data_IF_782320745461
#
_entry.id   IF_782320745461
#
_cell.length_a   1.000
_cell.length_b   1.000
_cell.length_c   1.000
_cell.angle_alpha   90.00
_cell.angle_beta   90.00
_cell.angle_gamma   90.00
#
_symmetry.space_group_name_H-M   'P 1'
#
loop_
_entity.id
_entity.type
_entity.pdbx_description
1 polymer ?
#
# COMPACT_ATOMS: atom_id res chain seq x y z
N UNK A 1 -25.89 8.65 4.30
CA UNK A 1 -24.47 8.36 3.72
C UNK A 1 -23.50 7.87 4.51
N UNK A 2 -23.37 6.51 3.66
CA UNK A 2 -22.18 5.65 4.16
C UNK A 2 -21.02 6.34 4.56
N UNK A 3 -20.22 5.98 5.32
CA UNK A 3 -19.08 6.53 5.62
C UNK A 3 -18.19 5.17 5.43
N UNK A 4 -17.63 6.04 4.19
CA UNK A 4 -16.56 4.99 4.03
C UNK A 4 -15.18 4.75 4.43
N UNK A 5 -15.31 4.54 5.40
CA UNK A 5 -13.85 4.17 6.68
C UNK A 5 -12.97 3.00 5.78
N UNK A 6 -11.80 3.93 4.73
CA UNK A 6 -10.95 3.24 4.83
C UNK A 6 -9.98 2.94 5.72
N UNK A 7 -10.47 2.49 6.58
CA UNK A 7 -9.38 1.86 7.47
C UNK A 7 -8.54 0.98 7.28
N UNK A 8 -7.95 1.26 5.87
CA UNK A 8 -6.50 0.92 5.05
C UNK A 8 -5.93 0.99 6.23
N UNK A 9 -5.89 0.08 7.53
CA UNK A 9 -4.10 0.07 8.15
C UNK A 9 -3.58 -0.42 7.42
N UNK A 10 -2.74 -0.08 6.60
CA UNK A 10 -1.67 -0.27 6.16
C UNK A 10 -0.19 -0.11 6.91
N UNK A 11 -0.05 -1.21 7.40
CA UNK A 11 1.13 -1.59 8.51
C UNK A 11 1.87 -2.08 7.17
N UNK A 12 3.30 -1.16 7.57
CA UNK A 12 4.61 -2.24 6.74
C UNK A 12 4.83 -3.12 7.29
N UNK A 13 4.51 -4.51 6.83
CA UNK A 13 5.08 -5.89 7.37
C UNK A 13 6.02 -5.84 6.22
N UNK A 14 7.28 -5.29 6.31
CA UNK A 14 8.61 -5.56 5.30
C UNK A 14 8.94 -6.81 5.43
N UNK A 15 9.93 -7.45 5.11
CA UNK A 15 10.80 -8.63 5.05
C UNK A 15 11.73 -8.63 6.53
N UNK A 16 11.73 -7.12 6.66
CA UNK A 16 13.01 -6.87 7.64
C UNK A 16 12.20 -6.88 8.70
N UNK A 17 10.62 -7.07 9.58
CA UNK A 17 10.21 -7.45 10.61
C UNK A 17 10.09 -8.83 10.87
N UNK A 18 10.38 -10.18 9.77
CA UNK A 18 10.79 -11.32 9.86
C UNK A 18 12.08 -11.58 10.36
N UNK A 19 13.32 -10.66 9.74
CA UNK A 19 14.33 -11.32 9.61
C UNK A 19 14.91 -10.53 11.21
N UNK A 20 13.98 -9.50 11.65
CA UNK A 20 14.23 -8.90 12.99
C UNK A 20 14.12 -10.00 13.94
N UNK A 21 12.66 -11.04 13.72
CA UNK A 21 12.07 -11.29 15.08
C UNK A 21 13.65 -12.99 14.97
N UNK A 22 14.30 -13.25 13.49
CA UNK A 22 14.83 -14.44 13.67
C UNK A 22 16.11 -13.57 14.21
N UNK A 23 16.59 -12.38 13.81
CA UNK A 23 18.35 -11.76 14.59
C UNK A 23 17.78 -11.74 16.37
N UNK A 24 16.55 -11.43 16.62
CA UNK A 24 15.99 -11.10 17.92
C UNK A 24 15.94 -12.54 18.92
N UNK A 25 15.45 -13.42 18.46
CA UNK A 25 15.47 -14.59 18.80
C UNK A 25 16.44 -15.76 18.53
N UNK A 26 17.56 -15.65 17.81
CA UNK A 26 18.85 -16.06 17.55
C UNK A 26 19.29 -16.24 18.72
N UNK A 27 19.87 -14.64 19.56
CA UNK A 27 20.54 -14.67 20.52
C UNK A 27 19.90 -15.31 21.83
N UNK A 28 18.87 -15.11 22.11
CA UNK A 28 17.56 -16.19 22.64
C UNK A 28 17.78 -17.64 22.83
N UNK A 29 17.96 -17.98 22.25
CA UNK A 29 18.08 -19.50 21.00
C UNK A 29 19.57 -19.91 22.10
N UNK A 30 20.80 -19.00 21.22
CA UNK A 30 21.63 -19.11 21.71
C UNK A 30 22.30 -18.96 23.66
N UNK A 31 21.71 -18.11 24.29
CA UNK A 31 21.71 -18.15 25.62
C UNK A 31 20.44 -19.67 26.78
N UNK A 32 19.67 -19.96 25.59
CA UNK A 32 18.81 -20.81 26.33
C UNK A 32 19.15 -22.50 26.18
N UNK A 33 19.99 -22.53 24.52
CA UNK A 33 20.02 -24.21 24.53
C UNK A 33 21.27 -24.02 24.72
N UNK A 34 22.36 -23.40 25.16
CA UNK A 34 23.63 -24.03 26.75
C UNK A 34 22.75 -24.38 27.73
N UNK A 35 22.20 -23.25 28.60
CA UNK A 35 21.83 -22.77 29.55
C UNK A 35 20.86 -24.44 29.91
N UNK A 36 20.36 -24.99 28.79
CA UNK A 36 19.18 -26.38 29.50
C UNK A 36 20.14 -27.39 29.54
N UNK A 37 21.96 -27.61 29.21
CA UNK A 37 22.53 -28.26 29.10
C UNK A 37 23.90 -28.66 30.51
N UNK A 38 23.69 -27.27 31.19
CA UNK A 38 24.37 -27.55 32.60
C UNK A 38 23.58 -26.46 33.70
N UNK A 39 23.71 -26.34 35.02
CA UNK A 39 23.51 -25.86 36.36
C UNK A 39 23.65 -24.33 36.06
N UNK A 40 22.53 -23.41 35.56
CA UNK A 40 22.68 -22.61 35.13
C UNK A 40 21.79 -21.33 36.10
N UNK A 41 22.67 -20.57 36.60
CA UNK A 41 22.03 -19.90 37.79
C UNK A 41 21.03 -18.84 37.03
N UNK A 42 20.30 -19.04 37.29
CA UNK A 42 18.93 -18.04 36.65
C UNK A 42 18.68 -16.42 37.32
N UNK A 43 19.62 -16.07 38.15
CA UNK A 43 20.20 -14.75 38.48
C UNK A 43 20.91 -14.14 37.58
N UNK A 44 21.71 -14.88 36.62
CA UNK A 44 22.58 -14.49 35.42
C UNK A 44 21.73 -14.02 34.04
N UNK A 45 20.85 -15.02 33.92
CA UNK A 45 19.67 -14.48 32.78
C UNK A 45 18.66 -13.73 33.22
N UNK A 46 18.43 -13.58 34.55
CA UNK A 46 17.84 -11.88 34.97
C UNK A 46 18.32 -10.66 34.77
N UNK A 47 19.63 -10.85 34.92
CA UNK A 47 20.43 -9.48 34.56
C UNK A 47 20.57 -9.13 33.31
N UNK A 48 21.11 -10.37 32.52
CA UNK A 48 20.87 -9.72 30.71
C UNK A 48 19.41 -9.58 30.02
N UNK A 49 18.38 -9.91 30.48
CA UNK A 49 17.07 -9.66 29.55
C UNK A 49 16.92 -8.03 29.65
N UNK A 50 16.94 -7.45 30.97
CA UNK A 50 16.61 -5.79 30.29
C UNK A 50 17.45 -5.46 29.15
N UNK A 51 18.37 -5.19 29.17
CA UNK A 51 19.21 -5.33 28.15
C UNK A 51 18.77 -5.34 26.98
N UNK A 52 19.01 -6.97 26.39
CA UNK A 52 18.10 -7.63 25.38
C UNK A 52 16.98 -6.98 25.03
N UNK A 53 15.74 -6.78 25.98
CA UNK A 53 14.35 -6.29 25.88
C UNK A 53 14.42 -4.64 25.42
N UNK A 54 15.48 -3.84 26.37
CA UNK A 54 15.50 -2.38 25.60
C UNK A 54 16.26 -2.10 24.78
N UNK A 55 16.97 -3.09 23.71
CA UNK A 55 17.62 -3.39 22.67
C UNK A 55 16.32 -3.85 21.66
N UNK A 56 15.99 -4.33 21.97
CA UNK A 56 14.64 -4.87 21.01
C UNK A 56 13.52 -3.88 21.10
N UNK A 57 13.12 -2.94 22.12
CA UNK A 57 12.37 -2.18 21.67
C UNK A 57 12.71 -1.07 20.73
N UNK A 58 13.83 -0.81 20.89
CA UNK A 58 14.65 0.62 20.07
C UNK A 58 14.07 0.10 18.39
N UNK A 59 14.06 -1.44 18.47
CA UNK A 59 13.79 -1.66 16.89
C UNK A 59 12.67 -2.81 16.89
N UNK A 60 11.68 -2.18 17.91
CA UNK A 60 10.46 -2.21 17.72
C UNK A 60 9.60 -0.59 17.00
N UNK A 61 10.22 0.08 17.69
CA UNK A 61 9.89 1.75 16.86
C UNK A 61 9.65 1.79 15.38
N UNK A 62 10.63 1.27 15.03
CA UNK A 62 10.36 1.17 13.24
C UNK A 62 8.58 0.92 12.80
N UNK A 63 8.30 -0.28 13.90
CA UNK A 63 7.04 -1.05 13.22
C UNK A 63 5.77 0.03 14.04
N UNK A 64 6.29 1.34 14.54
CA UNK A 64 4.87 2.55 14.96
C UNK A 64 5.32 3.31 13.74
N UNK A 65 6.33 3.44 13.19
CA UNK A 65 7.24 4.26 12.43
C UNK A 65 5.99 4.20 10.52
N UNK A 66 5.53 5.61 10.19
CA UNK A 66 4.70 5.52 9.21
C UNK A 66 3.21 5.28 9.36
N UNK A 67 2.19 5.84 9.20
CA UNK A 67 0.16 5.45 9.13
C UNK A 67 0.05 6.23 8.19
N UNK A 68 -0.29 6.21 7.65
CA UNK A 68 -1.57 6.88 7.32
C UNK A 68 -3.04 6.45 6.98
N UNK A 69 -3.72 7.24 7.31
CA UNK A 69 -5.44 7.41 7.32
C UNK A 69 -6.17 8.03 6.61
N UNK A 70 -6.76 7.50 6.13
CA UNK A 70 -7.72 8.60 5.10
C UNK A 70 -9.15 8.17 5.89
N UNK A 71 -9.44 9.48 5.95
CA UNK A 71 -10.78 9.65 6.94
C UNK A 71 -11.58 11.13 6.71
N UNK A 72 -12.91 11.15 6.63
CA UNK A 72 -13.44 12.27 6.27
C UNK A 72 -13.15 13.38 4.93
N UNK A 73 -12.54 12.82 4.11
CA UNK A 73 -11.71 13.68 3.20
C UNK A 73 -11.00 14.40 3.23
N UNK A 74 -10.18 13.37 4.41
CA UNK A 74 -8.33 13.74 4.89
C UNK A 74 -7.79 12.93 4.52
N UNK A 75 -6.76 12.81 3.92
CA UNK A 75 -5.28 11.77 4.46
C UNK A 75 -4.69 12.42 5.35
N UNK A 76 -4.33 11.83 6.27
CA UNK A 76 -3.47 12.29 7.42
C UNK A 76 -2.15 11.30 7.53
N UNK A 77 -0.94 11.56 7.51
CA UNK A 77 0.04 11.16 7.71
C UNK A 77 0.90 11.46 8.60
N UNK A 78 0.83 10.17 9.48
CA UNK A 78 1.39 10.00 10.78
C UNK A 78 2.70 9.30 10.90
N UNK A 79 3.72 9.89 11.64
CA UNK A 79 5.29 9.27 11.81
C UNK A 79 5.28 9.15 13.05
N UNK A 80 5.99 8.28 13.52
CA UNK A 80 6.48 7.79 15.05
C UNK A 80 5.01 7.61 15.77
N UNK A 81 3.62 7.67 15.44
CA UNK A 81 2.33 8.00 15.96
C UNK A 81 2.36 9.29 15.91
N UNK A 82 2.79 10.25 15.83
CA UNK A 82 2.63 11.90 15.36
C UNK A 82 1.84 11.86 14.20
N UNK A 83 0.74 12.85 14.12
CA UNK A 83 0.36 13.57 12.85
C UNK A 83 0.79 14.55 12.83
N UNK A 84 1.98 14.61 11.05
CA UNK A 84 2.65 15.44 10.52
C UNK A 84 2.08 16.21 9.94
N UNK A 85 1.21 15.65 8.66
CA UNK A 85 0.96 15.61 7.50
C UNK A 85 -0.74 15.57 7.41
N UNK A 86 -1.32 16.30 7.01
CA UNK A 86 -2.50 16.26 6.65
C UNK A 86 -3.02 17.30 5.06
N UNK A 87 -3.93 16.34 4.48
CA UNK A 87 -4.18 16.58 2.77
C UNK A 87 -5.83 16.59 3.19
N UNK A 88 -6.17 17.85 2.56
CA UNK A 88 -7.65 17.88 2.21
C UNK A 88 -7.87 17.36 0.64
N UNK A 89 -8.58 16.08 0.61
CA UNK A 89 -8.90 15.29 -0.24
C UNK A 89 -9.85 16.03 -1.28
N UNK A 90 -10.47 17.30 -0.69
CA UNK A 90 -11.63 17.66 -1.74
C UNK A 90 -11.23 18.85 -2.77
N UNK A 91 -9.63 19.22 -2.33
CA UNK A 91 -8.63 20.17 -3.04
C UNK A 91 -8.29 19.20 -4.06
N UNK A 92 -8.04 19.81 -5.22
CA UNK A 92 -7.49 19.62 -6.24
C UNK A 92 -5.69 19.56 -5.95
N UNK A 93 -5.07 17.83 -5.85
CA UNK A 93 -3.66 17.49 -5.90
C UNK A 93 -3.02 17.08 -6.97
N UNK A 94 -1.91 17.64 -7.16
CA UNK A 94 -0.72 16.90 -8.12
C UNK A 94 0.00 16.41 -7.11
N UNK A 95 -0.09 14.94 -6.77
CA UNK A 95 1.05 14.24 -6.22
C UNK A 95 2.15 13.43 -7.58
N UNK A 96 3.77 13.74 -7.58
CA UNK A 96 4.50 12.86 -7.85
C UNK A 96 5.10 12.26 -6.97
N UNK A 97 5.84 11.17 -7.76
CA UNK A 97 7.02 10.47 -6.79
C UNK A 97 8.27 11.41 -7.24
N UNK A 98 8.88 11.42 -6.25
CA UNK A 98 10.26 12.62 -6.24
C UNK A 98 11.26 11.85 -4.83
N UNK A 99 12.55 12.79 -5.07
CA UNK A 99 13.39 12.42 -3.51
C UNK A 99 13.23 13.54 -2.55
N UNK A 100 13.18 13.24 -1.53
CA UNK A 100 13.50 14.19 -0.21
C UNK A 100 14.28 14.18 0.33
N UNK A 101 14.85 15.28 1.12
CA UNK A 101 16.03 15.18 2.38
C UNK A 101 15.57 15.76 3.44
N UNK A 102 15.55 14.97 4.64
CA UNK A 102 15.49 15.26 5.74
C UNK A 102 16.53 16.10 6.28
N UNK A 103 16.10 17.50 6.34
CA UNK A 103 16.80 18.70 6.83
C UNK A 103 18.32 18.86 6.41
N UNK A 104 18.58 20.03 6.92
CA UNK A 104 20.07 20.20 6.64
C UNK A 104 21.24 19.40 7.46
N UNK A 105 20.66 18.70 8.65
CA UNK A 105 21.99 17.74 9.26
C UNK A 105 21.84 16.76 8.71
N UNK A 106 20.88 16.06 7.94
CA UNK A 106 20.98 14.44 7.23
C UNK A 106 21.64 15.52 6.31
N UNK A 107 21.83 16.28 5.48
CA UNK A 107 22.95 16.29 4.16
C UNK A 107 24.22 16.67 4.71
N UNK A 108 24.42 17.46 5.97
CA UNK A 108 25.75 17.08 6.12
C UNK A 108 26.58 15.63 7.05
N UNK A 109 25.62 14.58 7.63
CA UNK A 109 25.63 12.89 7.42
C UNK A 109 25.63 12.46 6.80
N UNK A 110 24.87 12.48 5.50
CA UNK A 110 24.76 11.09 4.48
C UNK A 110 24.20 11.84 3.48
N UNK A 111 26.06 12.47 3.06
CA UNK A 111 26.24 12.81 1.46
C UNK A 111 25.54 12.95 0.08
N UNK A 112 24.58 11.59 0.14
CA UNK A 112 24.02 11.23 -1.24
C UNK A 112 22.51 10.21 -1.02
N UNK A 113 22.74 9.92 0.67
CA UNK A 113 21.21 9.60 0.67
C UNK A 113 20.02 10.11 0.17
N UNK A 114 19.40 9.92 -0.49
CA UNK A 114 18.13 10.26 -1.39
C UNK A 114 16.89 9.23 -1.16
N UNK A 115 16.23 9.95 -0.33
CA UNK A 115 14.87 9.23 -0.12
C UNK A 115 13.92 9.64 -0.68
N UNK A 116 13.12 8.29 -0.94
CA UNK A 116 11.80 8.16 -1.43
C UNK A 116 10.28 8.95 -0.95
N UNK A 117 9.78 9.84 -1.87
CA UNK A 117 8.95 10.82 -0.98
C UNK A 117 8.03 11.12 -2.09
N UNK A 118 6.90 11.13 -1.89
CA UNK A 118 5.32 11.87 -2.49
C UNK A 118 5.68 13.29 -2.26
N UNK A 119 5.11 13.88 -2.87
CA UNK A 119 5.51 15.36 -3.83
C UNK A 119 4.05 15.88 -3.80
N UNK A 120 3.49 16.76 -2.64
CA UNK A 120 2.20 17.20 -3.27
C UNK A 120 2.12 18.47 -3.44
N UNK A 121 2.36 18.73 -4.98
CA UNK A 121 1.59 20.37 -5.30
C UNK A 121 0.39 20.84 -4.83
N UNK A 122 0.30 21.69 -4.09
CA UNK A 122 -0.80 22.89 -3.79
C UNK A 122 -0.80 24.02 -4.43
N UNK A 123 -1.45 24.57 -5.04
CA UNK A 123 -1.07 26.18 -6.02
C UNK A 123 0.60 26.38 -5.88
N UNK A 124 0.58 27.25 -4.34
CA UNK A 124 1.57 27.64 -4.70
C UNK A 124 2.95 27.20 -3.78
N UNK A 125 2.70 25.60 -3.07
CA UNK A 125 3.24 25.38 -1.60
C UNK A 125 3.84 23.71 -2.71
N UNK A 126 4.80 23.47 -2.11
CA UNK A 126 5.15 21.82 -2.33
C UNK A 126 5.16 20.90 -1.43
N UNK A 127 4.75 19.98 -0.48
CA UNK A 127 4.55 19.42 0.44
C UNK A 127 5.08 18.24 -0.02
N UNK A 128 6.16 17.34 0.38
CA UNK A 128 7.34 16.56 0.30
C UNK A 128 6.64 15.79 2.06
N UNK A 129 6.59 14.11 1.49
CA UNK A 129 6.80 13.40 2.74
C UNK A 129 7.15 11.99 2.45
N UNK A 130 8.51 11.17 3.36
CA UNK A 130 8.74 10.34 2.88
C UNK A 130 7.99 9.20 3.08
N UNK A 131 8.12 8.26 2.22
CA UNK A 131 7.61 7.16 1.86
C UNK A 131 8.69 5.80 1.65
N UNK A 132 9.68 5.77 2.32
CA UNK A 132 10.62 4.57 2.67
C UNK A 132 10.49 2.91 3.12
N UNK A 133 8.95 3.27 4.03
CA UNK A 133 8.57 2.44 4.46
C UNK A 133 7.06 1.76 3.91
N UNK A 134 7.07 2.05 2.84
CA UNK A 134 5.73 1.62 2.17
C UNK A 134 6.22 0.90 1.08
N UNK A 135 5.68 -0.04 0.91
CA UNK A 135 5.42 -1.35 -0.10
C UNK A 135 5.24 -0.23 -1.59
N UNK A 136 5.66 -0.58 -2.72
CA UNK A 136 5.43 -0.28 -4.11
C UNK A 136 4.09 -0.04 -4.34
N UNK A 137 3.24 -1.09 -4.23
CA UNK A 137 1.45 -1.21 -4.48
C UNK A 137 1.20 -0.18 -3.49
N UNK A 138 1.68 0.05 -2.04
CA UNK A 138 1.29 1.26 -0.94
C UNK A 138 1.20 2.86 -1.94
N UNK A 139 2.15 2.72 -2.27
CA UNK A 139 3.18 3.86 -2.72
C UNK A 139 2.28 4.32 -4.17
N UNK A 140 1.97 3.76 -4.62
CA UNK A 140 0.78 3.67 -5.90
C UNK A 140 -0.40 4.23 -5.69
N UNK A 141 -1.22 3.45 -4.20
CA UNK A 141 -2.47 3.76 -4.11
C UNK A 141 -2.48 4.99 -3.54
N UNK A 142 -1.80 5.47 -3.03
CA UNK A 142 -1.92 6.64 -2.04
C UNK A 142 -1.51 8.41 -3.39
N UNK A 143 -0.22 7.60 -3.88
CA UNK A 143 -0.21 8.47 -5.64
C UNK A 143 -1.51 8.60 -6.21
N UNK A 144 -2.27 7.54 -6.45
CA UNK A 144 -3.86 7.23 -7.41
C UNK A 144 -4.58 8.39 -6.36
N UNK A 145 -4.93 7.82 -5.07
CA UNK A 145 -6.10 8.69 -4.26
C UNK A 145 -5.38 10.15 -4.08
N UNK A 146 -4.11 10.63 -3.92
CA UNK A 146 -3.82 12.36 -4.23
C UNK A 146 -4.25 13.10 -5.58
N UNK A 147 -3.82 12.19 -6.44
CA UNK A 147 -3.97 12.81 -7.72
C UNK A 147 -6.11 12.86 -8.05
N UNK A 148 -6.53 11.95 -7.52
CA UNK A 148 -8.12 11.27 -8.08
C UNK A 148 -8.95 11.93 -7.05
N UNK A 149 -8.97 12.13 -5.79
CA UNK A 149 -9.46 12.36 -4.72
C UNK A 149 -10.36 13.38 -5.11
N UNK A 150 -10.44 14.57 -5.71
CA UNK A 150 -11.27 15.91 -5.56
C UNK A 150 -12.28 15.69 -7.46
N UNK A 151 -11.99 14.15 -7.87
CA UNK A 151 -12.53 14.17 -8.96
C UNK A 151 -14.19 13.50 -8.33
N UNK A 152 -15.16 14.16 -9.15
CA UNK A 152 -16.25 13.40 -8.40
C UNK A 152 -16.12 12.22 -8.79
N UNK A 153 -15.51 11.25 -10.29
CA UNK A 153 -15.53 10.05 -10.10
C UNK A 153 -15.51 8.95 -9.00
N UNK A 154 -14.42 10.01 -7.78
CA UNK A 154 -14.78 8.97 -6.81
C UNK A 154 -15.26 8.66 -5.80
N UNK A 155 -16.58 9.45 -6.15
CA UNK A 155 -17.53 9.08 -5.13
C UNK A 155 -18.66 8.54 -5.82
N UNK A 156 -17.97 7.53 -6.83
CA UNK A 156 -18.94 6.16 -7.39
C UNK A 156 -19.12 5.14 -6.49
N UNK A 157 -20.59 4.80 -6.17
CA UNK A 157 -21.23 3.74 -5.46
C UNK A 157 -20.31 2.31 -5.92
N UNK A 158 -19.59 2.18 -7.12
CA UNK A 158 -18.69 0.78 -7.44
C UNK A 158 -17.52 0.83 -7.21
N UNK A 159 -17.06 1.83 -6.48
CA UNK A 159 -15.72 1.97 -6.16
C UNK A 159 -15.68 0.73 -4.40
N UNK A 160 -15.25 -0.26 -4.44
CA UNK A 160 -15.40 -1.08 -3.14
C UNK A 160 -13.93 -1.41 -2.49
N UNK A 161 -13.00 -0.96 -2.93
CA UNK A 161 -11.73 -1.23 -2.75
C UNK A 161 -10.72 -2.09 -4.01
N UNK A 162 -11.45 -1.77 -4.88
CA UNK A 162 -10.65 -2.26 -6.24
C UNK A 162 -9.36 -1.79 -6.69
N UNK A 163 -9.10 -0.57 -6.21
CA UNK A 163 -7.87 -0.12 -6.41
C UNK A 163 -6.70 -0.37 -5.54
N UNK A 164 -6.50 -1.36 -4.25
CA UNK A 164 -5.86 -2.71 -4.07
C UNK A 164 -5.80 -3.54 -5.00
N UNK A 165 -6.07 -3.82 -6.40
CA UNK A 165 -5.56 -4.51 -7.01
C UNK A 165 -5.56 -4.37 -8.55
N UNK A 166 -6.98 -3.36 -8.86
CA UNK A 166 -6.53 -3.08 -10.31
C UNK A 166 -5.78 -1.87 -10.73
N UNK A 167 -5.43 -1.21 -9.95
CA UNK A 167 -4.05 0.01 -10.02
C UNK A 167 -3.09 -0.50 -11.20
N UNK A 168 -3.21 0.27 -12.18
CA UNK A 168 -1.93 -0.02 -13.51
C UNK A 168 -2.34 -1.79 -13.71
N UNK A 169 -3.32 -2.31 -14.07
CA UNK A 169 -3.70 -3.71 -14.36
C UNK A 169 -3.93 -4.05 -15.57
N UNK A 170 -2.97 -4.69 -16.00
CA UNK A 170 -3.00 -4.91 -17.43
C UNK A 170 -4.44 -6.08 -18.21
N UNK A 171 -5.07 -5.71 -18.76
CA UNK A 171 -6.51 -6.29 -19.50
C UNK A 171 -6.25 -6.68 -20.76
N UNK A 172 -6.73 -7.93 -20.86
CA UNK A 172 -7.29 -8.77 -22.65
C UNK A 172 -8.36 -8.79 -22.35
N UNK A 173 -8.81 -7.75 -23.91
CA UNK A 173 -10.23 -8.03 -24.25
C UNK A 173 -10.84 -9.56 -24.77
N UNK A 174 -11.33 -10.14 -24.29
CA UNK A 174 -12.06 -11.55 -24.63
C UNK A 174 -13.64 -11.35 -24.69
N UNK A 175 -13.38 -12.13 -25.94
CA UNK A 175 -14.98 -12.63 -26.47
C UNK A 175 -14.88 -13.59 -25.58
N UNK A 176 -14.67 -14.12 -24.47
CA UNK A 176 -14.62 -15.44 -23.42
C UNK A 176 -15.88 -16.20 -24.11
N UNK A 177 -15.54 -17.35 -24.82
CA UNK A 177 -15.52 -18.74 -24.62
C UNK A 177 -15.07 -19.71 -24.43
N UNK A 178 -14.29 -19.01 -23.05
CA UNK A 178 -13.89 -20.35 -22.22
C UNK A 178 -15.14 -20.84 -21.23
N UNK A 179 -15.04 -22.22 -21.18
CA UNK A 179 -15.57 -23.00 -20.61
C UNK A 179 -15.07 -22.83 -18.63
N UNK A 180 -14.90 -22.04 -17.98
CA UNK A 180 -14.99 -21.90 -16.85
C UNK A 180 -15.90 -21.98 -16.21
N UNK A 181 -16.63 -23.02 -15.32
CA UNK A 181 -18.15 -23.36 -14.73
C UNK A 181 -18.34 -22.46 -13.71
N UNK A 182 -17.24 -21.62 -13.38
CA UNK A 182 -17.95 -20.27 -12.18
C UNK A 182 -18.47 -19.59 -12.84
N UNK A 183 -19.56 -19.00 -12.59
CA UNK A 183 -20.19 -17.64 -12.63
C UNK A 183 -19.12 -16.23 -12.49
N UNK A 184 -18.96 -15.89 -13.63
CA UNK A 184 -18.38 -14.57 -13.34
C UNK A 184 -19.35 -12.93 -13.18
N UNK A 185 -18.79 -12.01 -12.44
CA UNK A 185 -19.17 -11.25 -12.48
C UNK A 185 -18.36 -9.97 -12.59
N UNK A 186 -18.65 -8.73 -12.76
CA UNK A 186 -17.43 -7.19 -13.10
C UNK A 186 -17.23 -7.25 -11.91
N UNK A 187 -16.20 -6.83 -11.29
CA UNK A 187 -15.68 -6.22 -10.46
C UNK A 187 -16.25 -4.93 -9.78
N UNK A 188 -16.58 -4.24 -10.93
CA UNK A 188 -17.70 -2.98 -10.59
C UNK A 188 -18.96 -2.93 -10.09
N UNK A 189 -19.67 -3.26 -11.30
CA UNK A 189 -21.01 -3.35 -10.97
C UNK A 189 -21.64 -4.69 -10.67
N UNK A 190 -20.75 -5.59 -10.39
CA UNK A 190 -21.19 -6.95 -10.02
C UNK A 190 -22.34 -7.70 -10.94
N UNK A 191 -22.63 -6.81 -12.48
CA UNK A 191 -23.39 -7.36 -13.40
C UNK A 191 -22.78 -8.80 -13.84
N UNK A 192 -23.62 -9.91 -13.45
CA UNK A 192 -22.88 -11.09 -13.76
C UNK A 192 -22.72 -11.41 -16.04
N UNK A 193 -21.93 -11.98 -16.23
CA UNK A 193 -21.23 -11.74 -17.30
C UNK A 193 -22.13 -13.10 -18.04
N UNK A 194 -22.36 -13.03 -19.28
CA UNK A 194 -23.43 -13.60 -19.75
C UNK A 194 -22.52 -14.27 -21.08
N UNK A 195 -21.60 -15.28 -21.05
CA UNK A 195 -20.86 -15.44 -22.15
C UNK A 195 -21.40 -16.06 -23.66
N UNK A 196 -22.76 -15.83 -24.01
CA UNK A 196 -23.68 -15.74 -24.68
C UNK A 196 -23.47 -14.79 -25.83
N UNK A 197 -23.02 -13.47 -25.61
CA UNK A 197 -23.72 -12.71 -26.33
C UNK A 197 -22.29 -12.00 -27.08
N UNK A 198 -22.43 -12.15 -28.64
CA UNK A 198 -21.32 -11.77 -29.31
C UNK A 198 -20.82 -10.00 -29.50
N UNK A 199 -22.31 -9.49 -29.06
CA UNK A 199 -22.10 -7.90 -28.54
C UNK A 199 -21.51 -7.23 -27.54
N UNK A 200 -20.90 -7.93 -26.27
CA UNK A 200 -21.00 -7.49 -24.97
C UNK A 200 -19.25 -7.77 -25.17
N UNK A 201 -18.70 -6.80 -25.14
CA UNK A 201 -16.91 -6.68 -24.38
C UNK A 201 -16.66 -7.18 -22.75
N UNK A 202 -15.65 -7.42 -23.24
CA UNK A 202 -15.19 -7.84 -21.42
C UNK A 202 -13.77 -7.77 -21.76
N UNK A 203 -13.42 -6.97 -19.91
CA UNK A 203 -12.01 -7.31 -19.96
C UNK A 203 -11.85 -7.78 -18.41
N UNK A 204 -10.48 -8.72 -19.11
CA UNK A 204 -10.18 -9.86 -18.18
C UNK A 204 -8.68 -9.20 -17.97
N UNK A 205 -8.45 -9.06 -16.38
CA UNK A 205 -6.62 -8.77 -16.36
C UNK A 205 -6.16 -10.25 -16.49
N UNK A 206 -4.66 -9.85 -16.85
CA UNK A 206 -3.71 -10.92 -17.52
C UNK A 206 -3.83 -12.35 -16.81
N UNK A 207 -4.02 -12.27 -15.67
CA UNK A 207 -4.30 -13.44 -14.66
C UNK A 207 -5.42 -13.93 -14.91
N UNK A 208 -6.74 -13.61 -15.32
CA UNK A 208 -8.16 -13.62 -15.75
C UNK A 208 -8.58 -14.02 -14.34
N UNK A 209 -8.13 -13.48 -12.82
CA UNK A 209 -8.98 -13.19 -12.23
C UNK A 209 -10.19 -12.82 -11.65
N UNK A 210 -10.17 -11.07 -12.25
CA UNK A 210 -10.66 -9.96 -12.36
C UNK A 210 -11.29 -9.57 -13.95
N UNK A 211 -12.59 -9.54 -13.82
CA UNK A 211 -13.44 -9.12 -14.96
C UNK A 211 -14.06 -7.75 -15.07
N UNK A 212 -14.22 -7.32 -15.96
CA UNK A 212 -15.04 -5.95 -16.33
C UNK A 212 -15.55 -5.58 -17.14
N UNK A 213 -16.73 -5.17 -17.79
CA UNK A 213 -17.55 -4.69 -18.41
C UNK A 213 -17.23 -3.68 -19.18
N UNK A 214 -17.66 -3.54 -20.40
CA UNK A 214 -17.40 -2.60 -21.38
C UNK A 214 -17.07 -1.02 -20.79
N UNK A 215 -18.87 -1.17 -20.13
CA UNK A 215 -18.82 0.45 -19.60
C UNK A 215 -18.11 0.71 -18.49
N UNK A 216 -17.43 -0.52 -17.61
CA UNK A 216 -16.96 -0.13 -16.07
C UNK A 216 -15.23 -0.10 -16.68
N UNK A 217 -15.28 -0.42 -17.75
CA UNK A 217 -13.62 -0.31 -18.31
C UNK A 217 -13.92 1.11 -18.19
N UNK A 218 -14.01 1.15 -19.43
CA UNK A 218 -14.46 2.66 -20.14
C UNK A 218 -14.54 4.16 -19.20
N UNK A 219 -15.14 3.81 -18.22
CA UNK A 219 -15.61 4.63 -16.96
C UNK A 219 -14.25 4.73 -15.59
N UNK A 220 -13.18 3.83 -15.92
CA UNK A 220 -12.25 3.70 -14.81
C UNK A 220 -11.11 3.67 -15.56
N UNK A 221 -11.02 4.19 -16.58
CA UNK A 221 -9.32 3.39 -17.52
C UNK A 221 -8.59 4.01 -16.99
N UNK A 222 -9.05 4.96 -17.07
CA UNK A 222 -7.95 6.38 -16.67
C UNK A 222 -7.63 7.10 -15.58
N UNK A 223 -8.42 6.44 -14.92
CA UNK A 223 -8.68 6.69 -13.21
C UNK A 223 -7.64 5.30 -12.51
N UNK A 224 -7.87 4.25 -13.08
CA UNK A 224 -6.91 2.96 -12.71
C UNK A 224 -5.83 3.05 -13.66
N UNK A 225 -5.82 3.94 -14.06
CA UNK A 225 -4.78 3.27 -15.32
C UNK A 225 -4.59 2.16 -16.09
N UNK A 226 -5.37 1.93 -16.70
CA UNK A 226 -6.00 0.43 -17.57
C UNK A 226 -5.11 0.50 -18.48
N UNK A 227 -4.23 -0.77 -18.87
CA UNK A 227 -3.62 -1.02 -19.67
C UNK A 227 -3.96 -2.23 -20.77
N UNK A 228 -4.64 -2.12 -21.98
CA UNK A 228 -5.21 -2.71 -23.03
C UNK A 228 -3.53 -3.84 -23.70
N UNK A 229 -3.71 -5.05 -23.26
CA UNK A 229 -2.37 -5.76 -24.06
C UNK A 229 -3.16 -6.24 -25.41
N UNK A 230 -2.28 -5.17 -26.44
CA UNK A 230 -2.84 -5.76 -27.63
C UNK A 230 -2.43 -7.07 -27.68
N UNK A 231 -3.39 -8.09 -28.32
CA UNK A 231 -2.77 -9.58 -28.53
C UNK A 231 -2.10 -9.18 -29.98
N UNK A 232 -0.90 -9.95 -30.05
CA UNK A 232 -0.10 -9.83 -31.33
C UNK A 232 -0.91 -11.30 -31.62
N UNK A 233 -1.99 -11.28 -33.00
CA UNK A 233 -1.89 -12.05 -33.98
C UNK A 233 -0.91 -12.74 -34.45
#
# INVERSE_FOLDING_TARGET
MRKIVYETKIRPLGFCSILFLTLFFLPLLCIIVPSIQKDCNIIEIIKEFPFAFLVGLIFLLPILGQKIVVQNKKMSVYLWGRKKWTFDLTVKQEAELGFYYQDKFDKLLHRDRKYFSIQVKKEKQKVSFPVDLYSTKQIRTILFILNNSANSKFKDSRLNGQERYLINAHFIQSNCQEESSKQKHCEFCMKEIVFKSEYEKWYATKDRKYWICEKCFEDFKDMFNFRLLKNRK
#
